data_IF_883873972534
#
_entry.id   IF_883873972534
#
_cell.length_a   1.000
_cell.length_b   1.000
_cell.length_c   1.000
_cell.angle_alpha   90.00
_cell.angle_beta   90.00
_cell.angle_gamma   90.00
#
_symmetry.space_group_name_H-M   'P 1'
#
loop_
_entity.id
_entity.type
_entity.pdbx_description
1 polymer ?
#
# COMPACT_ATOMS: atom_id res chain seq x y z
N UNK A 1 22.10 -3.77 1.02
CA UNK A 1 21.21 -4.06 1.22
C UNK A 1 19.60 -4.20 0.32
N UNK A 2 19.16 -5.55 0.27
CA UNK A 2 18.35 -5.86 -0.62
C UNK A 2 16.93 -4.85 -0.01
N UNK A 3 16.90 -3.97 -0.89
CA UNK A 3 15.21 -3.15 -0.76
C UNK A 3 14.61 -3.55 -1.57
N UNK A 4 13.72 -4.81 -1.72
CA UNK A 4 12.55 -5.29 -1.56
C UNK A 4 11.42 -4.43 -2.61
N UNK A 5 10.88 -3.58 -2.74
CA UNK A 5 10.72 -2.59 -3.81
C UNK A 5 11.24 -1.98 -4.90
N UNK A 6 12.34 -2.40 -5.04
CA UNK A 6 13.45 -1.95 -6.23
C UNK A 6 13.90 -3.22 -6.86
N UNK A 7 13.66 -4.46 -5.95
CA UNK A 7 14.73 -5.39 -6.85
C UNK A 7 13.79 -5.99 -8.28
N UNK A 8 14.25 -6.87 -9.19
CA UNK A 8 13.66 -6.73 -10.33
C UNK A 8 13.68 -8.19 -10.58
N UNK A 9 13.17 -9.16 -9.21
CA UNK A 9 12.59 -10.71 -9.41
C UNK A 9 11.75 -10.60 -10.15
N UNK A 10 11.06 -9.84 -10.26
CA UNK A 10 9.66 -9.89 -10.94
C UNK A 10 9.62 -9.99 -12.59
N UNK A 11 10.94 -9.27 -13.11
CA UNK A 11 10.62 -9.93 -14.37
C UNK A 11 10.85 -10.92 -14.57
N UNK A 12 11.32 -12.16 -14.31
CA UNK A 12 10.60 -13.47 -14.57
C UNK A 12 9.19 -13.55 -14.63
N UNK A 13 8.18 -13.13 -13.93
CA UNK A 13 7.11 -13.49 -14.10
C UNK A 13 6.33 -12.84 -14.83
N UNK A 14 6.64 -11.80 -15.14
CA UNK A 14 5.54 -10.26 -15.96
C UNK A 14 6.33 -9.49 -16.82
N UNK A 15 5.44 -10.39 -18.16
CA UNK A 15 5.85 -9.65 -19.41
C UNK A 15 4.89 -8.12 -19.44
N UNK A 16 5.71 -7.06 -19.67
CA UNK A 16 5.37 -5.44 -19.63
C UNK A 16 4.80 -5.56 -21.32
N UNK A 17 5.25 -6.62 -22.20
CA UNK A 17 4.31 -6.16 -23.63
C UNK A 17 3.53 -6.79 -23.58
N UNK A 18 2.73 -7.89 -22.83
CA UNK A 18 1.90 -8.23 -23.21
C UNK A 18 0.68 -7.14 -23.32
N UNK A 19 -0.22 -7.64 -24.41
CA UNK A 19 -1.35 -6.82 -24.70
C UNK A 19 -2.86 -6.68 -23.63
N UNK A 20 -3.23 -5.44 -23.24
CA UNK A 20 -3.82 -4.78 -22.30
C UNK A 20 -2.77 -4.72 -20.88
N UNK A 21 -1.47 -5.06 -20.82
CA UNK A 21 -0.92 -5.02 -19.62
C UNK A 21 -0.71 -3.58 -18.66
N UNK A 22 -1.40 -3.33 -17.80
CA UNK A 22 -0.87 -2.02 -17.48
C UNK A 22 -0.23 -1.60 -16.27
N UNK A 23 0.36 -0.97 -16.33
CA UNK A 23 1.21 -0.44 -14.94
C UNK A 23 0.95 0.45 -13.70
N UNK A 24 1.64 0.44 -12.65
CA UNK A 24 1.63 2.12 -11.82
C UNK A 24 0.47 2.00 -10.56
N UNK A 25 0.63 2.86 -9.86
CA UNK A 25 -0.06 2.78 -8.18
C UNK A 25 -1.09 4.17 -8.95
N UNK A 26 -2.67 3.33 -8.57
CA UNK A 26 -3.71 4.33 -8.70
C UNK A 26 -4.28 4.03 -7.17
N UNK A 27 -4.96 5.49 -7.12
CA UNK A 27 -5.84 5.70 -5.76
C UNK A 27 -7.11 5.75 -6.37
N UNK A 28 -8.19 5.11 -5.93
CA UNK A 28 -9.82 5.78 -5.36
C UNK A 28 -10.07 5.94 -4.14
N UNK A 29 -10.70 6.69 -3.79
CA UNK A 29 -11.68 7.12 -2.81
C UNK A 29 -13.49 6.87 -2.70
N UNK A 30 -13.30 6.29 -1.34
CA UNK A 30 -15.06 6.22 -0.93
C UNK A 30 -15.11 7.70 -1.13
N UNK A 31 -16.54 7.95 -1.57
CA UNK A 31 -17.46 9.15 -1.00
C UNK A 31 -17.04 9.45 0.29
N UNK A 32 -17.20 10.82 0.59
CA UNK A 32 -16.84 11.48 2.30
C UNK A 32 -15.77 10.57 3.02
N UNK A 33 -14.81 10.68 2.19
CA UNK A 33 -12.94 10.69 2.90
C UNK A 33 -13.60 11.95 2.94
N UNK A 34 -12.54 12.27 4.61
CA UNK A 34 -12.13 13.30 5.20
C UNK A 34 -11.16 14.07 3.82
N UNK A 35 -11.06 15.42 3.75
CA UNK A 35 -10.26 15.81 2.94
C UNK A 35 -8.49 16.25 2.57
N UNK A 36 -8.12 15.97 3.96
CA UNK A 36 -7.26 15.87 4.67
C UNK A 36 -6.34 14.33 4.66
N UNK A 37 -7.45 13.13 4.78
CA UNK A 37 -6.97 11.73 4.00
C UNK A 37 -6.65 11.63 2.68
N UNK A 38 -7.20 12.53 2.06
CA UNK A 38 -7.37 12.17 0.18
C UNK A 38 -6.31 12.95 0.02
N UNK A 39 -6.08 14.52 0.46
CA UNK A 39 -4.68 15.01 0.38
C UNK A 39 -3.54 14.59 0.19
N UNK A 40 -3.33 13.83 2.17
CA UNK A 40 -2.54 13.57 2.15
C UNK A 40 -2.27 11.54 1.57
N UNK A 41 -2.83 10.92 1.48
CA UNK A 41 -3.09 10.28 0.56
C UNK A 41 -2.73 10.34 -1.11
N UNK A 42 -3.14 11.30 -1.61
CA UNK A 42 -2.62 11.65 -3.30
C UNK A 42 -0.64 12.32 -3.16
N UNK A 43 -0.84 12.95 -2.08
CA UNK A 43 0.60 13.75 -2.13
C UNK A 43 1.46 12.26 -1.97
N UNK A 44 1.48 11.63 -1.06
CA UNK A 44 2.15 9.98 -0.86
C UNK A 44 2.24 9.50 -2.09
N UNK A 45 0.79 9.08 -2.92
CA UNK A 45 1.11 8.61 -4.28
C UNK A 45 1.99 9.46 -4.92
N UNK A 46 1.94 10.42 -5.32
CA UNK A 46 3.51 11.13 -5.78
C UNK A 46 4.59 10.83 -5.23
N UNK A 47 4.86 11.04 -4.49
CA UNK A 47 6.30 10.69 -3.68
C UNK A 47 6.94 8.97 -4.02
N UNK A 48 5.43 8.12 -4.40
CA UNK A 48 6.15 6.79 -4.35
C UNK A 48 6.23 6.54 -5.87
N UNK A 49 5.25 6.82 -6.55
CA UNK A 49 5.49 7.21 -8.12
C UNK A 49 6.95 7.60 -8.61
N UNK A 50 6.90 8.54 -8.02
CA UNK A 50 8.66 9.16 -8.53
C UNK A 50 9.52 8.14 -7.86
N UNK A 51 9.44 7.32 -6.79
CA UNK A 51 10.56 6.67 -6.47
C UNK A 51 10.37 5.50 -6.70
N UNK A 52 9.38 4.69 -6.90
CA UNK A 52 9.25 3.55 -7.29
C UNK A 52 8.41 2.87 -8.32
N UNK A 53 9.05 2.17 -9.14
CA UNK A 53 7.93 1.47 -10.22
C UNK A 53 7.06 0.14 -9.88
N UNK A 54 6.12 0.34 -10.41
CA UNK A 54 5.02 -0.53 -10.18
C UNK A 54 4.75 -1.72 -11.74
N UNK A 55 5.36 -2.42 -11.81
CA UNK A 55 5.47 -3.28 -13.12
C UNK A 55 4.26 -3.57 -13.15
N UNK A 56 2.66 -4.06 -12.12
CA UNK A 56 1.73 -4.54 -12.59
C UNK A 56 0.66 -3.41 -12.41
N UNK A 57 -0.29 -3.06 -12.84
CA UNK A 57 -0.90 -1.75 -12.24
C UNK A 57 -2.17 -2.55 -10.70
N UNK A 58 -1.34 -1.28 -9.84
CA UNK A 58 -1.95 -1.67 -8.43
C UNK A 58 -2.84 -0.56 -7.71
N UNK A 59 -4.30 -1.08 -7.95
CA UNK A 59 -5.22 0.21 -6.95
C UNK A 59 -5.43 0.34 -5.85
N UNK A 60 -5.15 1.36 -5.35
CA UNK A 60 -5.40 1.32 -3.48
C UNK A 60 -6.83 1.84 -2.94
N UNK A 61 -7.63 1.20 -2.78
CA UNK A 61 -9.07 2.22 -2.21
C UNK A 61 -8.84 2.59 -0.97
N UNK A 62 -9.66 3.69 -0.84
CA UNK A 62 -9.59 3.87 0.44
C UNK A 62 -10.94 4.17 0.70
N UNK A 63 -11.10 3.17 1.79
CA UNK A 63 -12.70 2.99 2.43
C UNK A 63 -12.95 3.79 3.67
N UNK A 64 -14.22 4.11 2.89
CA UNK A 64 -14.98 5.48 4.96
C UNK A 64 -15.65 4.11 5.24
N UNK A 65 -14.52 3.16 6.09
CA UNK A 65 -14.73 2.15 7.06
C UNK A 65 -14.36 2.36 8.50
N UNK A 66 -13.99 2.01 9.55
CA UNK A 66 -13.49 1.62 10.73
C UNK A 66 -12.33 0.58 10.35
N UNK A 67 -12.66 -0.30 10.05
CA UNK A 67 -11.95 -1.39 9.81
C UNK A 67 -12.74 -2.80 8.37
N UNK A 68 -11.98 -3.20 7.64
CA UNK A 68 -11.74 -4.18 6.33
C UNK A 68 -12.41 -5.70 7.36
N UNK A 69 -13.04 -6.22 6.65
CA UNK A 69 -12.83 -7.50 6.66
C UNK A 69 -12.55 -8.65 5.69
N UNK A 70 -11.03 -9.11 6.29
CA UNK A 70 -9.95 -10.11 5.76
C UNK A 70 -10.70 -10.90 4.93
N UNK A 71 -10.56 -11.95 4.25
CA UNK A 71 -10.85 -13.50 3.59
C UNK A 71 -10.97 -14.32 4.47
N UNK A 72 -10.48 -13.97 5.59
CA UNK A 72 -10.26 -15.01 6.52
C UNK A 72 -11.26 -14.80 7.74
N UNK A 73 -11.68 -13.85 7.63
CA UNK A 73 -12.73 -13.30 8.07
C UNK A 73 -12.48 -12.76 9.61
N UNK A 74 -10.97 -12.26 9.77
CA UNK A 74 -10.42 -11.47 10.90
C UNK A 74 -11.29 -9.61 10.47
N UNK A 75 -10.81 -8.78 10.98
CA UNK A 75 -11.09 -7.64 10.57
C UNK A 75 -9.13 -7.22 10.93
N UNK A 76 -9.34 -6.28 9.88
CA UNK A 76 -7.95 -5.43 9.23
C UNK A 76 -7.99 -4.06 9.09
N UNK A 77 -6.87 -2.99 9.06
CA UNK A 77 -6.87 -1.50 9.14
C UNK A 77 -6.61 -1.85 7.60
N UNK A 78 -5.88 -2.92 6.78
CA UNK A 78 -5.43 -2.78 5.05
C UNK A 78 -5.34 -4.15 4.87
N UNK A 79 -5.80 -4.20 3.47
CA UNK A 79 -5.68 -5.54 2.94
C UNK A 79 -4.95 -5.81 1.23
N UNK A 80 -4.20 -6.57 1.01
CA UNK A 80 -3.83 -7.14 -0.04
C UNK A 80 -3.86 -7.93 -0.70
N UNK A 81 -5.20 -7.89 -2.04
CA UNK A 81 -5.54 -9.25 -2.75
C UNK A 81 -5.00 -9.48 -4.19
N UNK A 82 -4.43 -10.50 -4.81
CA UNK A 82 -4.21 -11.60 -5.42
C UNK A 82 -4.12 -12.51 -6.41
N UNK A 83 -4.31 -12.80 -7.22
CA UNK A 83 -4.43 -13.92 -7.96
C UNK A 83 -3.40 -15.01 -7.84
N UNK A 84 -3.14 -15.54 -6.54
CA UNK A 84 -1.90 -16.46 -6.05
C UNK A 84 -0.52 -16.02 -7.52
N UNK A 85 -0.37 -16.57 -8.45
CA UNK A 85 0.69 -16.51 -9.11
C UNK A 85 0.18 -16.26 -10.86
N UNK A 86 -0.86 -15.90 -10.60
CA UNK A 86 -1.44 -15.48 -12.06
C UNK A 86 -1.04 -13.86 -11.92
N UNK A 87 -0.02 -13.61 -12.83
CA UNK A 87 0.24 -11.87 -12.54
C UNK A 87 -0.61 -11.32 -14.16
N UNK A 88 -1.74 -11.84 -14.98
CA UNK A 88 -1.91 -11.13 -15.73
C UNK A 88 -3.47 -10.60 -15.06
N UNK A 89 -3.50 -11.13 -13.78
CA UNK A 89 -4.86 -10.47 -13.12
C UNK A 89 -4.27 -9.07 -12.14
N UNK A 90 -4.74 -7.83 -11.70
CA UNK A 90 -4.46 -6.95 -11.72
C UNK A 90 -4.50 -7.11 -10.27
N UNK A 91 -3.40 -6.86 -9.20
CA UNK A 91 -4.06 -7.00 -7.81
C UNK A 91 -4.89 -5.59 -7.67
N UNK A 92 -5.17 -5.74 -5.88
CA UNK A 92 -5.62 -4.77 -5.57
C UNK A 92 -5.22 -4.45 -3.79
N UNK A 93 -5.92 -3.16 -3.47
CA UNK A 93 -5.31 -2.95 -1.81
C UNK A 93 -7.01 -2.11 -1.15
N UNK A 94 -7.31 -2.42 0.10
CA UNK A 94 -8.26 -1.99 0.41
C UNK A 94 -7.74 -1.49 1.68
N UNK A 95 -7.51 0.18 2.34
CA UNK A 95 -7.50 0.25 3.29
C UNK A 95 -8.24 1.52 3.81
N UNK A 96 -8.72 0.76 5.09
CA UNK A 96 -9.62 1.58 6.53
C UNK A 96 -9.16 3.13 6.49
N UNK A 97 -10.07 4.47 5.72
CA UNK A 97 -9.86 5.45 6.90
C UNK A 97 -10.78 5.96 7.70
N UNK A 98 -12.21 5.22 7.62
CA UNK A 98 -13.31 5.80 8.57
C UNK A 98 -12.88 6.35 10.31
N UNK A 99 -12.06 5.51 10.58
CA UNK A 99 -11.61 6.14 12.35
C UNK A 99 -10.41 7.21 12.23
N UNK A 100 -10.33 7.92 11.14
CA UNK A 100 -9.43 9.38 10.96
C UNK A 100 -9.70 10.31 12.03
N UNK A 101 -10.94 10.47 12.16
CA UNK A 101 -11.15 12.00 13.20
C UNK A 101 -10.82 11.37 14.61
N UNK A 102 -11.41 9.84 15.03
CA UNK A 102 -11.21 8.99 16.27
C UNK A 102 -9.33 8.98 15.75
N UNK A 103 -8.96 8.81 15.12
CA UNK A 103 -7.50 8.92 15.17
C UNK A 103 -7.01 9.93 15.95
N UNK A 104 -7.20 11.23 15.20
CA UNK A 104 -6.83 12.73 15.55
C UNK A 104 -7.52 12.76 16.78
N UNK A 105 -8.20 12.42 17.48
CA UNK A 105 -8.60 13.04 18.76
C UNK A 105 -7.58 12.18 19.75
N UNK A 106 -7.52 11.33 20.10
CA UNK A 106 -5.92 10.01 19.99
C UNK A 106 -4.82 10.55 20.06
N UNK A 107 -4.05 10.67 18.88
CA UNK A 107 -2.87 10.94 18.20
C UNK A 107 -2.77 12.19 18.31
N UNK A 108 -3.41 13.02 17.92
CA UNK A 108 -3.42 14.44 16.83
C UNK A 108 -3.17 13.97 15.09
N UNK A 109 -3.68 15.28 14.55
CA UNK A 109 -3.40 14.82 13.26
C UNK A 109 -2.28 14.32 12.29
N UNK A 110 -1.14 14.69 12.63
CA UNK A 110 0.25 13.78 12.11
C UNK A 110 0.18 12.20 12.19
N UNK A 111 0.11 12.11 13.16
CA UNK A 111 -0.17 10.42 13.83
C UNK A 111 -1.02 9.98 12.73
N UNK A 112 -2.14 10.54 13.21
CA UNK A 112 -3.73 9.88 12.90
C UNK A 112 -3.02 9.23 11.26
N UNK A 113 -3.00 10.79 10.11
CA UNK A 113 -2.39 10.37 8.72
C UNK A 113 -1.43 9.54 8.30
N UNK A 114 -0.51 9.65 9.30
CA UNK A 114 1.05 8.83 9.21
C UNK A 114 0.04 7.14 9.35
N UNK A 115 -0.54 6.77 10.24
CA UNK A 115 -1.29 5.74 10.29
C UNK A 115 -1.45 5.25 9.46
N UNK A 116 -2.38 5.96 8.88
CA UNK A 116 -2.98 5.58 7.80
C UNK A 116 -2.52 5.35 6.09
N UNK A 117 -1.06 6.04 6.10
CA UNK A 117 -0.13 6.45 5.36
C UNK A 117 0.72 4.73 5.21
N UNK A 118 1.15 4.43 6.56
CA UNK A 118 1.61 3.14 6.97
C UNK A 118 1.12 2.23 6.24
N UNK A 119 -0.35 2.20 6.72
CA UNK A 119 -0.81 0.59 6.43
C UNK A 119 -0.95 0.69 4.79
N UNK A 120 -0.92 1.88 3.78
CA UNK A 120 -0.96 1.86 2.40
C UNK A 120 0.65 1.32 2.18
N UNK A 121 1.76 1.51 2.53
CA UNK A 121 2.70 1.11 2.76
C UNK A 121 2.84 -0.50 2.88
N UNK A 122 2.55 -0.44 4.00
CA UNK A 122 2.10 -1.98 4.34
C UNK A 122 1.84 -3.08 3.63
N UNK A 123 0.94 -2.40 2.65
CA UNK A 123 0.12 -3.84 2.17
C UNK A 123 0.69 -3.81 0.77
N UNK A 124 1.47 -2.31 0.39
CA UNK A 124 2.37 -2.23 -0.92
C UNK A 124 3.19 -3.24 -0.39
N UNK A 125 4.26 -3.31 0.33
CA UNK A 125 5.25 -4.44 0.49
C UNK A 125 4.65 -5.67 0.29
N UNK A 126 3.43 -6.13 0.32
CA UNK A 126 3.10 -7.14 0.34
C UNK A 126 3.16 -7.51 -1.45
N UNK A 127 2.48 -6.37 -2.33
CA UNK A 127 2.17 -6.23 -3.25
C UNK A 127 3.91 -6.65 -4.11
N UNK A 128 4.70 -5.70 -3.54
CA UNK A 128 6.08 -6.02 -4.18
C UNK A 128 6.64 -7.75 -3.52
N UNK A 129 6.38 -8.15 -2.22
CA UNK A 129 6.63 -9.80 -1.90
C UNK A 129 6.34 -10.50 -2.93
N UNK A 130 4.79 -10.29 -3.50
CA UNK A 130 4.20 -11.03 -4.44
C UNK A 130 5.21 -10.81 -6.00
N UNK A 131 4.84 -9.50 -6.58
CA UNK A 131 5.71 -9.57 -7.80
C UNK A 131 7.10 -10.42 -8.10
N UNK A 132 7.92 -10.14 -7.13
CA UNK A 132 9.15 -10.86 -7.07
C UNK A 132 9.23 -12.57 -6.32
N UNK A 133 7.88 -12.83 -6.18
CA UNK A 133 7.66 -14.46 -5.86
C UNK A 133 8.70 -14.46 -4.60
N UNK A 134 8.49 -13.72 -3.49
CA UNK A 134 9.84 -14.31 -2.00
C UNK A 134 8.86 -15.45 -1.68
N UNK A 135 9.81 -16.00 -1.35
CA UNK A 135 9.52 -17.31 -0.57
C UNK A 135 9.63 -16.99 1.16
N UNK A 136 8.78 -16.44 1.60
CA UNK A 136 8.45 -16.07 3.11
C UNK A 136 7.76 -17.17 3.98
N UNK A 137 7.76 -17.43 5.03
CA UNK A 137 6.59 -17.64 6.23
C UNK A 137 5.55 -16.46 6.21
N UNK A 138 4.44 -17.27 6.24
CA UNK A 138 3.40 -15.46 6.75
C UNK A 138 3.49 -14.63 8.12
N UNK A 139 4.38 -15.20 8.68
CA UNK A 139 5.18 -14.43 9.85
C UNK A 139 6.16 -13.42 9.64
N UNK A 140 7.06 -14.08 8.56
CA UNK A 140 7.63 -13.28 7.90
C UNK A 140 7.70 -12.36 6.93
N UNK A 141 6.57 -12.68 6.25
CA UNK A 141 5.69 -11.13 5.72
C UNK A 141 5.22 -10.39 6.16
N UNK A 142 4.54 -10.66 6.90
CA UNK A 142 4.44 -9.68 8.14
C UNK A 142 5.27 -8.98 8.65
N UNK A 143 5.84 -9.46 8.85
CA UNK A 143 7.34 -9.09 9.78
C UNK A 143 7.96 -7.89 8.67
N UNK A 144 8.32 -7.85 7.87
CA UNK A 144 9.07 -7.68 6.62
C UNK A 144 8.06 -6.18 6.02
N UNK A 145 6.55 -6.62 5.66
CA UNK A 145 6.14 -5.73 5.73
C UNK A 145 5.68 -4.20 6.64
N UNK A 146 5.60 -4.58 7.86
CA UNK A 146 5.74 -3.59 9.26
C UNK A 146 7.09 -3.17 9.03
N UNK A 147 8.21 -3.10 8.95
CA UNK A 147 9.57 -2.91 8.94
C UNK A 147 9.36 -2.06 7.71
N UNK A 148 9.26 -2.68 6.09
CA UNK A 148 9.51 -1.85 4.98
C UNK A 148 8.02 -0.33 5.70
N UNK A 149 7.31 -0.68 6.13
CA UNK A 149 5.99 0.47 5.82
C UNK A 149 6.90 1.44 6.71
N UNK A 150 7.45 1.09 8.13
CA UNK A 150 8.35 2.38 8.40
C UNK A 150 9.22 2.63 8.04
N UNK A 151 10.35 1.88 6.79
CA UNK A 151 10.93 2.55 6.63
C UNK A 151 10.53 3.66 4.95
N UNK A 152 10.13 3.20 4.29
CA UNK A 152 9.20 4.26 3.91
C UNK A 152 8.37 5.24 4.10
N UNK A 153 7.71 4.87 5.08
CA UNK A 153 7.15 6.44 5.75
C UNK A 153 8.45 7.60 6.31
N UNK A 154 9.68 6.68 7.04
CA UNK A 154 10.82 7.77 7.26
C UNK A 154 11.53 8.36 6.09
N UNK A 155 12.08 7.83 5.08
CA UNK A 155 11.55 8.54 3.71
C UNK A 155 10.97 9.51 3.19
N UNK A 156 9.44 9.24 3.42
CA UNK A 156 8.56 10.48 2.88
C UNK A 156 8.97 11.49 3.98
N UNK A 157 9.14 11.16 5.46
CA UNK A 157 9.37 12.09 6.15
C UNK A 157 10.24 13.45 6.07
N UNK A 158 11.23 12.76 5.54
CA UNK A 158 12.42 13.55 5.03
C UNK A 158 12.40 14.65 4.33
N UNK A 159 10.97 14.36 3.34
CA UNK A 159 10.72 15.47 2.11
C UNK A 159 9.67 16.39 2.37
N UNK A 160 9.41 16.39 3.70
CA UNK A 160 8.32 17.40 4.20
C UNK A 160 8.24 17.46 5.85
N UNK A 161 7.38 18.58 6.26
CA UNK A 161 7.34 18.68 7.72
C UNK A 161 6.11 17.82 8.31
N UNK A 162 5.27 17.76 7.74
CA UNK A 162 3.79 17.11 7.75
C UNK A 162 3.51 16.03 7.07
N UNK A 163 3.25 15.13 7.20
CA UNK A 163 2.16 14.12 6.18
C UNK A 163 1.28 14.36 5.16
#
# INVERSE_FOLDING_TARGET
MWHIWLIDDWEKNIDLTREGHRTGLRLRFDKDIDSEVRRACKEFAVFLRREYFFPIRVVVYIRNVKKLIAIDGDKAYGTFWSMYDDYNIEPHIRVAAGDYMDLCHKWGKDSALTAILSTIAHELTHYFQWINALKLTPIGQERQATNYARYILDEYAETREHP
#
